data_IF_344425854709
#
_entry.id   IF_344425854709
#
_cell.length_a   1.000
_cell.length_b   1.000
_cell.length_c   1.000
_cell.angle_alpha   90.00
_cell.angle_beta   90.00
_cell.angle_gamma   90.00
#
_symmetry.space_group_name_H-M   'P 1'
#
loop_
_entity.id
_entity.type
_entity.pdbx_description
1 polymer ?
#
# COMPACT_ATOMS: atom_id res chain seq x y z
N UNK A 1 -16.45 -15.72 -9.95
CA UNK A 1 -15.67 -14.63 -9.84
C UNK A 1 -14.62 -15.24 -10.04
N UNK A 2 -13.83 -16.35 -10.16
CA UNK A 2 -12.92 -16.71 -11.07
C UNK A 2 -12.72 -17.49 -12.03
N UNK A 3 -13.42 -17.99 -12.84
CA UNK A 3 -13.65 -18.32 -13.93
C UNK A 3 -14.56 -17.20 -14.65
N UNK A 4 -15.37 -16.16 -14.29
CA UNK A 4 -15.60 -15.00 -15.04
C UNK A 4 -14.94 -13.71 -14.88
N UNK A 5 -13.19 -14.27 -14.23
CA UNK A 5 -12.49 -12.76 -14.36
C UNK A 5 -13.27 -11.21 -13.67
N UNK A 6 -13.91 -11.92 -12.58
CA UNK A 6 -14.74 -10.65 -11.80
C UNK A 6 -14.52 -10.48 -10.25
N UNK A 7 -14.33 -9.03 -9.88
CA UNK A 7 -14.34 -8.98 -8.28
C UNK A 7 -15.34 -8.18 -7.29
N UNK A 8 -15.64 -8.56 -6.33
CA UNK A 8 -17.00 -8.55 -5.48
C UNK A 8 -16.67 -7.21 -5.07
N UNK A 9 -17.57 -6.03 -5.04
CA UNK A 9 -17.19 -5.26 -4.14
C UNK A 9 -18.44 -5.12 -3.28
N UNK A 10 -17.79 -5.13 -1.94
CA UNK A 10 -18.47 -4.82 -0.79
C UNK A 10 -18.37 -3.70 0.66
N UNK A 11 -19.02 -3.83 1.28
CA UNK A 11 -19.37 -2.97 2.43
C UNK A 11 -19.18 -3.65 3.42
N UNK A 12 -18.62 -3.89 4.68
CA UNK A 12 -18.97 -4.52 6.09
C UNK A 12 -18.18 -3.33 7.22
N UNK A 13 -18.41 -4.36 8.15
CA UNK A 13 -18.59 -3.55 9.50
C UNK A 13 -17.53 -4.59 9.76
N UNK A 14 -16.45 -3.68 10.49
CA UNK A 14 -15.48 -4.68 11.53
C UNK A 14 -14.89 -3.75 13.09
N UNK A 15 -15.90 -4.41 13.66
CA UNK A 15 -15.73 -3.96 15.39
C UNK A 15 -16.69 -2.46 15.00
N UNK A 16 -16.69 -1.60 15.31
CA UNK A 16 -17.25 -0.60 15.03
C UNK A 16 -17.11 0.81 13.82
N UNK A 17 -16.44 0.07 13.45
CA UNK A 17 -15.87 0.84 11.75
C UNK A 17 -16.60 0.09 10.69
N UNK A 18 -17.47 0.93 9.57
CA UNK A 18 -17.91 0.52 7.94
C UNK A 18 -16.20 0.88 7.32
N UNK A 19 -16.27 -0.30 6.28
CA UNK A 19 -15.39 -0.58 5.29
C UNK A 19 -15.69 -1.05 3.95
N UNK A 20 -15.17 -0.07 3.00
CA UNK A 20 -14.94 -0.93 1.82
C UNK A 20 -14.40 -1.67 1.77
N UNK A 21 -14.41 -2.90 0.77
CA UNK A 21 -13.84 -4.00 0.55
C UNK A 21 -14.13 -4.76 -1.24
N UNK A 22 -12.99 -5.13 -1.58
CA UNK A 22 -12.71 -6.37 -2.60
C UNK A 22 -12.82 -7.49 -2.40
N UNK A 23 -13.26 -7.84 -2.67
CA UNK A 23 -13.53 -9.91 -2.59
C UNK A 23 -12.97 -10.33 -3.72
N UNK A 24 -11.65 -11.03 -3.49
CA UNK A 24 -11.95 -12.10 -4.97
C UNK A 24 -11.26 -13.21 -4.46
N UNK A 25 -11.66 -14.32 -5.18
CA UNK A 25 -11.06 -15.66 -5.25
C UNK A 25 -9.13 -15.51 -5.40
N UNK A 26 -8.43 -16.06 -4.52
CA UNK A 26 -7.33 -16.30 -4.87
C UNK A 26 -6.74 -17.22 -4.54
N UNK A 27 -6.12 -17.92 -5.43
CA UNK A 27 -5.98 -20.04 -5.13
C UNK A 27 -7.48 -20.14 -5.17
N UNK A 28 -7.46 -20.99 -3.66
CA UNK A 28 -8.33 -21.94 -2.96
C UNK A 28 -8.96 -21.17 -2.30
N UNK A 29 -8.55 -19.75 -1.72
CA UNK A 29 -9.08 -19.02 -0.74
C UNK A 29 -9.86 -18.08 -0.95
N UNK A 30 -10.80 -17.01 -0.31
CA UNK A 30 -11.23 -16.04 -0.82
C UNK A 30 -10.13 -14.99 0.07
N UNK A 31 -9.97 -13.69 -0.56
CA UNK A 31 -9.01 -12.95 -0.66
C UNK A 31 -9.89 -11.66 -0.32
N UNK A 32 -10.06 -11.04 1.00
CA UNK A 32 -10.88 -9.66 1.35
C UNK A 32 -9.18 -8.53 1.50
N UNK A 33 -9.75 -7.08 0.97
CA UNK A 33 -8.56 -6.38 0.38
C UNK A 33 -9.87 -5.05 0.52
N UNK A 34 -9.34 -4.47 2.02
CA UNK A 34 -10.22 -3.67 2.12
C UNK A 34 -9.44 -1.95 1.46
N UNK A 35 -10.51 -0.89 1.02
CA UNK A 35 -10.57 0.67 0.65
C UNK A 35 -10.83 1.16 0.83
N UNK A 36 -10.18 2.57 0.37
CA UNK A 36 -10.67 3.90 0.88
C UNK A 36 -12.10 3.99 0.05
N UNK A 37 -12.73 4.61 0.96
CA UNK A 37 -14.01 5.78 0.12
C UNK A 37 -12.95 6.29 -0.82
N UNK A 38 -14.08 7.33 -1.55
CA UNK A 38 -13.74 8.25 -2.65
C UNK A 38 -13.25 9.35 -1.58
N UNK A 39 -14.53 9.96 -0.89
CA UNK A 39 -13.93 11.23 0.06
C UNK A 39 -12.58 10.60 1.29
N UNK A 40 -12.06 9.55 1.44
CA UNK A 40 -11.10 9.35 1.81
C UNK A 40 -9.61 9.74 1.28
N UNK A 41 -9.92 9.39 -0.02
CA UNK A 41 -8.59 9.97 -1.63
C UNK A 41 -8.44 11.39 -1.49
N UNK A 42 -7.53 12.04 -0.90
CA UNK A 42 -6.81 13.25 -1.66
C UNK A 42 -6.43 13.27 -2.77
N UNK A 43 -7.46 14.23 -3.53
CA UNK A 43 -7.06 14.35 -4.82
C UNK A 43 -5.64 15.07 -5.04
N UNK A 44 -5.40 14.38 -6.27
CA UNK A 44 -3.42 15.33 -7.02
C UNK A 44 -3.41 16.54 -6.56
N UNK A 45 -4.53 17.43 -7.17
CA UNK A 45 -4.83 18.97 -7.68
C UNK A 45 -4.41 19.41 -6.28
N UNK A 46 -4.85 18.77 -5.35
CA UNK A 46 -4.91 19.38 -4.04
C UNK A 46 -3.32 19.61 -3.51
N UNK A 47 -2.75 18.78 -3.96
CA UNK A 47 -1.17 18.52 -3.29
C UNK A 47 -0.16 19.27 -4.56
N UNK A 48 -0.94 19.69 -5.32
CA UNK A 48 -0.11 20.71 -6.29
C UNK A 48 0.71 21.85 -6.04
N UNK A 49 -0.17 22.71 -5.06
CA UNK A 49 0.94 23.90 -4.36
C UNK A 49 1.51 23.66 -3.24
N UNK A 50 1.34 22.47 -3.09
CA UNK A 50 2.45 21.45 -1.77
C UNK A 50 3.82 21.01 -2.32
N UNK A 51 3.68 20.49 -3.30
CA UNK A 51 4.58 19.44 -3.95
C UNK A 51 5.51 20.69 -4.55
N UNK A 52 7.26 20.32 -4.85
CA UNK A 52 7.82 20.82 -5.57
C UNK A 52 7.56 20.54 -6.93
N UNK A 53 7.16 21.57 -7.62
CA UNK A 53 6.59 21.57 -9.17
C UNK A 53 7.65 21.14 -10.16
N UNK A 54 8.83 21.77 -9.58
CA UNK A 54 9.82 22.29 -11.12
C UNK A 54 11.49 21.96 -10.27
N UNK A 55 11.64 20.77 -9.76
CA UNK A 55 13.04 19.79 -9.57
C UNK A 55 13.80 19.59 -10.93
N UNK A 56 14.50 20.54 -10.87
CA UNK A 56 15.53 19.73 -11.54
C UNK A 56 17.11 19.31 -11.07
N UNK A 57 16.58 17.96 -11.65
CA UNK A 57 17.95 16.82 -10.99
C UNK A 57 18.85 16.98 -11.98
N UNK A 58 20.04 16.69 -11.60
CA UNK A 58 21.29 16.74 -12.24
C UNK A 58 21.39 14.79 -12.44
N UNK A 59 22.08 14.72 -13.91
CA UNK A 59 22.16 13.02 -14.46
C UNK A 59 23.61 12.98 -13.26
N UNK A 60 24.21 13.39 -12.34
CA UNK A 60 24.98 13.09 -11.38
C UNK A 60 24.38 12.83 -9.97
N UNK A 61 23.78 13.42 -9.40
CA UNK A 61 22.46 13.03 -8.53
C UNK A 61 21.52 12.11 -8.70
N UNK A 62 20.72 11.97 -10.17
CA UNK A 62 20.07 10.60 -10.22
C UNK A 62 21.06 9.28 -10.51
N UNK A 63 22.15 9.26 -10.84
CA UNK A 63 23.06 8.26 -11.17
C UNK A 63 23.98 7.90 -9.52
N UNK A 64 23.58 8.83 -8.63
CA UNK A 64 24.24 8.50 -7.45
C UNK A 64 23.04 7.46 -6.57
N UNK A 65 21.71 8.41 -6.79
CA UNK A 65 20.46 8.03 -5.93
C UNK A 65 20.08 6.55 -6.61
N UNK A 66 20.53 6.32 -7.62
CA UNK A 66 20.41 4.91 -8.56
C UNK A 66 21.43 3.84 -7.52
N UNK A 67 22.83 4.18 -7.25
CA UNK A 67 23.81 3.55 -6.80
C UNK A 67 23.89 2.81 -5.71
N UNK A 68 23.02 4.35 -4.97
CA UNK A 68 22.39 4.22 -3.29
C UNK A 68 21.34 2.86 -3.53
N UNK A 69 20.24 3.10 -4.32
CA UNK A 69 19.48 2.13 -4.34
C UNK A 69 20.41 0.62 -4.45
N UNK A 70 20.79 0.58 -5.77
CA UNK A 70 21.78 -0.71 -6.08
C UNK A 70 22.07 -1.27 -4.62
N UNK A 71 22.55 -0.63 -3.66
CA UNK A 71 23.68 -0.75 -2.91
C UNK A 71 22.53 -1.75 -1.60
N UNK A 72 21.22 -0.89 -1.31
CA UNK A 72 20.01 -1.48 -0.47
C UNK A 72 19.28 -2.03 -1.09
N UNK A 73 19.26 -2.92 -2.16
CA UNK A 73 18.10 -3.73 -2.71
C UNK A 73 18.61 -4.69 -2.12
N UNK A 74 17.56 -6.03 -1.78
CA UNK A 74 17.35 -7.07 -1.06
C UNK A 74 16.39 -7.65 -1.31
N UNK A 75 16.08 -8.96 -1.24
CA UNK A 75 15.00 -9.90 -1.15
C UNK A 75 14.21 -9.26 0.08
N UNK A 76 13.06 -9.12 -0.35
CA UNK A 76 12.11 -9.28 0.88
C UNK A 76 11.90 -10.39 1.41
N UNK A 77 11.91 -10.02 2.66
CA UNK A 77 11.97 -11.44 3.60
C UNK A 77 10.70 -11.14 4.46
N UNK A 78 9.66 -11.39 4.41
CA UNK A 78 8.31 -11.20 5.19
C UNK A 78 8.73 -11.89 7.13
N UNK A 79 9.10 -12.83 7.13
CA UNK A 79 9.79 -13.36 8.28
C UNK A 79 10.87 -12.72 9.30
N UNK A 80 11.52 -11.27 8.38
CA UNK A 80 12.26 -10.31 8.96
C UNK A 80 11.46 -9.36 10.06
N UNK A 81 10.68 -9.27 9.60
CA UNK A 81 9.38 -8.20 10.34
C UNK A 81 9.00 -8.42 11.01
N UNK A 82 9.19 -8.41 12.68
CA UNK A 82 8.27 -8.77 13.91
C UNK A 82 7.53 -7.60 14.39
N UNK A 83 5.88 -8.23 15.20
CA UNK A 83 5.26 -6.89 15.68
C UNK A 83 6.03 -7.03 17.02
N UNK A 84 6.58 -5.37 16.78
CA UNK A 84 7.31 -4.92 17.95
C UNK A 84 6.47 -4.15 19.19
N UNK A 85 5.50 -4.09 18.81
CA UNK A 85 4.14 -3.14 19.52
C UNK A 85 3.67 -4.85 20.34
N UNK A 86 3.60 -5.54 19.62
CA UNK A 86 2.45 -6.97 20.54
C UNK A 86 3.89 -7.49 21.49
N UNK A 87 4.87 -7.40 21.36
CA UNK A 87 6.39 -7.95 22.40
C UNK A 87 5.90 -7.19 23.18
N UNK A 88 6.04 -5.96 23.07
CA UNK A 88 5.81 -4.91 24.33
C UNK A 88 4.83 -4.44 25.53
N UNK A 89 3.46 -5.29 24.75
CA UNK A 89 2.03 -5.43 25.54
C UNK A 89 1.58 -6.39 26.29
N UNK A 90 2.73 -7.33 26.01
CA UNK A 90 2.60 -8.67 26.48
C UNK A 90 3.40 -9.34 27.72
N UNK A 91 4.50 -8.31 28.09
CA UNK A 91 5.26 -8.10 29.36
C UNK A 91 4.73 -7.67 30.34
#
# INVERSE_FOLDING_TARGET
>A
MAESNVVGIAKFVLRNKEYLAAIRPTDNVITLSTMLFADEIVPVKELENDLPTNVELSDKELGMAKTLIDTLITKFEPEKYENEYHKQVLV
#
